data_IF_736145444445
#
_entry.id   IF_736145444445
#
_cell.length_a   1.000
_cell.length_b   1.000
_cell.length_c   1.000
_cell.angle_alpha   90.00
_cell.angle_beta   90.00
_cell.angle_gamma   90.00
#
_symmetry.space_group_name_H-M   'P 1'
#
loop_
_entity.id
_entity.type
_entity.pdbx_description
1 polymer ?
#
# COMPACT_ATOMS: atom_id res chain seq x y z
N UNK A 1 -37.32 65.08 -3.72
CA UNK A 1 -36.05 64.04 -2.72
C UNK A 1 -36.67 62.57 -2.49
N UNK A 2 -38.13 62.85 -2.75
CA UNK A 2 -38.75 61.31 -2.78
C UNK A 2 -38.38 60.28 -3.54
N UNK A 3 -38.27 60.84 -5.14
CA UNK A 3 -37.89 59.66 -5.93
C UNK A 3 -36.81 59.13 -6.08
N UNK A 4 -35.62 59.45 -5.48
CA UNK A 4 -34.11 59.28 -5.02
C UNK A 4 -33.96 58.01 -4.34
N UNK A 5 -34.83 58.81 -3.11
CA UNK A 5 -34.72 57.46 -1.77
C UNK A 5 -35.98 56.29 -2.05
N UNK A 6 -36.44 56.35 -3.17
CA UNK A 6 -37.54 54.77 -3.57
C UNK A 6 -36.50 54.20 -4.50
N UNK A 7 -35.81 54.47 -5.06
CA UNK A 7 -35.17 54.14 -6.03
C UNK A 7 -34.12 53.74 -5.70
N UNK A 8 -33.47 53.70 -4.44
CA UNK A 8 -32.54 53.27 -3.94
C UNK A 8 -32.50 52.33 -3.19
N UNK A 9 -33.95 52.19 -2.60
CA UNK A 9 -34.61 51.38 -1.84
C UNK A 9 -34.77 50.19 -3.16
N UNK A 10 -35.24 50.35 -4.13
CA UNK A 10 -36.14 49.23 -4.49
C UNK A 10 -34.54 48.61 -5.70
N UNK A 11 -33.02 49.38 -5.31
CA UNK A 11 -32.08 48.71 -5.84
C UNK A 11 -31.73 48.05 -4.75
N UNK A 12 -31.60 48.18 -3.59
CA UNK A 12 -30.84 47.27 -2.35
C UNK A 12 -32.12 45.87 -2.80
N UNK A 13 -33.07 46.39 -2.87
CA UNK A 13 -34.22 45.03 -2.86
C UNK A 13 -33.80 44.06 -3.83
N UNK A 14 -33.53 44.39 -5.26
CA UNK A 14 -33.29 43.97 -6.63
C UNK A 14 -31.39 42.94 -6.22
N UNK A 15 -30.99 43.91 -5.59
CA UNK A 15 -29.34 42.78 -5.20
C UNK A 15 -29.83 42.02 -3.73
N UNK A 16 -30.54 42.23 -2.97
CA UNK A 16 -30.21 41.46 -2.33
C UNK A 16 -31.44 39.69 -2.63
N UNK A 17 -32.04 40.13 -3.72
CA UNK A 17 -33.01 39.28 -3.86
C UNK A 17 -32.09 38.33 -5.10
N UNK A 18 -31.21 38.85 -5.65
CA UNK A 18 -29.99 38.35 -6.99
C UNK A 18 -28.89 37.51 -5.44
N UNK A 19 -28.25 37.87 -4.97
CA UNK A 19 -27.76 37.20 -3.79
C UNK A 19 -28.21 35.99 -3.01
N UNK A 20 -29.77 36.09 -2.47
CA UNK A 20 -30.72 35.09 -1.78
C UNK A 20 -30.77 33.90 -3.16
N UNK A 21 -30.95 33.98 -4.20
CA UNK A 21 -31.66 33.33 -5.14
C UNK A 21 -29.82 32.73 -5.37
N UNK A 22 -28.56 33.05 -5.50
CA UNK A 22 -27.62 32.37 -5.31
C UNK A 22 -27.23 31.55 -4.48
N UNK A 23 -27.68 32.16 -3.23
CA UNK A 23 -27.73 31.30 -1.83
C UNK A 23 -27.99 30.26 -1.43
N UNK A 24 -29.19 30.49 -1.97
CA UNK A 24 -30.09 28.71 -2.38
C UNK A 24 -29.46 28.11 -3.48
N UNK A 25 -29.17 28.96 -4.43
CA UNK A 25 -28.65 27.61 -5.60
C UNK A 25 -27.72 27.05 -4.82
N UNK A 26 -26.51 27.59 -4.18
CA UNK A 26 -25.30 27.23 -3.53
C UNK A 26 -26.03 25.70 -2.50
N UNK A 27 -26.71 26.04 -1.71
CA UNK A 27 -27.55 25.25 -0.15
C UNK A 27 -28.19 23.87 -1.25
N UNK A 28 -29.28 24.54 -1.96
CA UNK A 28 -30.61 23.68 -2.74
C UNK A 28 -30.29 23.51 -3.89
N UNK A 29 -29.54 23.35 -5.19
CA UNK A 29 -29.09 23.40 -6.42
C UNK A 29 -30.72 23.30 -6.89
N UNK A 30 -31.58 24.12 -7.38
CA UNK A 30 -32.67 24.66 -8.67
C UNK A 30 -33.39 25.12 -7.85
N UNK A 31 -33.34 25.83 -6.32
CA UNK A 31 -34.34 26.55 -5.38
C UNK A 31 -34.50 27.58 -6.04
N UNK A 32 -33.57 28.54 -6.92
CA UNK A 32 -33.86 29.72 -7.48
C UNK A 32 -34.74 29.42 -8.97
N UNK A 33 -34.75 28.38 -9.44
CA UNK A 33 -35.24 27.96 -10.39
C UNK A 33 -37.28 27.48 -10.23
N UNK A 34 -36.85 27.05 -9.45
CA UNK A 34 -38.11 26.36 -9.10
C UNK A 34 -39.33 27.92 -8.70
N UNK A 35 -38.42 28.84 -7.81
CA UNK A 35 -39.11 30.16 -7.26
C UNK A 35 -39.11 30.75 -7.99
N UNK A 36 -38.36 31.65 -8.98
CA UNK A 36 -38.19 32.31 -9.97
C UNK A 36 -38.09 32.29 -11.45
N UNK A 37 -38.00 31.02 -11.72
CA UNK A 37 -37.19 30.56 -12.86
C UNK A 37 -38.01 29.41 -13.46
N UNK A 38 -37.52 28.46 -14.28
CA UNK A 38 -38.38 27.26 -14.77
C UNK A 38 -37.99 26.47 -13.63
N UNK A 39 -39.44 26.09 -13.44
CA UNK A 39 -40.10 25.11 -12.61
C UNK A 39 -39.54 23.81 -12.51
N UNK A 40 -39.36 23.38 -13.91
CA UNK A 40 -39.27 22.06 -14.11
C UNK A 40 -37.25 21.58 -14.11
N UNK A 41 -36.92 22.39 -14.45
CA UNK A 41 -35.49 22.15 -14.27
C UNK A 41 -35.18 22.49 -12.38
N UNK A 42 -36.33 23.59 -12.03
CA UNK A 42 -35.89 23.27 -10.50
C UNK A 42 -36.38 22.18 -9.69
N UNK A 43 -37.36 21.56 -10.24
CA UNK A 43 -37.96 20.39 -9.92
C UNK A 43 -36.84 18.78 -10.02
N UNK A 44 -36.71 18.56 -11.31
CA UNK A 44 -35.40 18.26 -11.80
C UNK A 44 -34.22 17.95 -10.81
N UNK A 45 -33.51 19.48 -10.91
CA UNK A 45 -32.45 19.40 -10.02
C UNK A 45 -32.28 19.44 -8.36
N UNK A 46 -33.85 19.67 -7.40
CA UNK A 46 -33.91 19.35 -6.42
C UNK A 46 -34.20 17.72 -6.05
N UNK A 47 -34.91 17.00 -6.89
CA UNK A 47 -34.90 15.52 -7.13
C UNK A 47 -33.36 14.95 -7.05
N UNK A 48 -32.67 15.01 -8.03
CA UNK A 48 -31.34 14.52 -8.31
C UNK A 48 -31.14 14.96 -6.89
N UNK A 49 -30.52 16.36 -6.49
CA UNK A 49 -29.94 16.61 -5.00
C UNK A 49 -30.15 16.14 -3.88
N UNK A 50 -31.35 15.58 -3.69
CA UNK A 50 -32.94 14.89 -2.69
C UNK A 50 -32.16 13.24 -3.00
N UNK A 51 -31.99 12.70 -3.89
CA UNK A 51 -32.15 11.63 -3.78
C UNK A 51 -30.30 11.30 -3.77
N UNK A 52 -29.21 12.24 -4.20
CA UNK A 52 -27.69 12.20 -4.22
C UNK A 52 -27.67 12.62 -2.01
N UNK A 53 -28.40 13.04 -1.40
CA UNK A 53 -28.39 13.67 -0.36
C UNK A 53 -28.46 12.28 0.04
N UNK A 54 -29.54 11.79 0.09
CA UNK A 54 -30.19 10.53 0.73
C UNK A 54 -29.46 8.96 0.55
N UNK A 55 -28.77 8.78 -0.96
CA UNK A 55 -27.74 7.64 -1.09
C UNK A 55 -26.20 8.32 -0.36
N UNK A 56 -26.03 9.70 0.20
CA UNK A 56 -24.89 10.04 0.88
C UNK A 56 -25.13 9.54 2.15
N UNK A 57 -26.32 10.27 2.51
CA UNK A 57 -26.35 9.84 4.32
C UNK A 57 -26.86 7.82 4.24
N UNK A 58 -27.48 7.51 3.89
CA UNK A 58 -27.90 5.99 3.72
C UNK A 58 -26.57 5.06 3.81
N UNK A 59 -25.53 5.72 2.45
CA UNK A 59 -24.56 4.85 2.42
C UNK A 59 -23.31 5.29 3.78
N UNK A 60 -23.24 6.34 4.00
CA UNK A 60 -22.48 7.02 5.15
C UNK A 60 -22.58 6.22 6.67
N UNK A 61 -24.30 6.03 6.89
CA UNK A 61 -24.96 5.21 7.87
C UNK A 61 -23.92 3.70 7.50
N UNK A 62 -24.39 3.04 6.58
CA UNK A 62 -23.97 1.48 6.01
C UNK A 62 -22.86 1.73 6.32
N UNK A 63 -21.46 2.86 6.12
CA UNK A 63 -19.89 2.18 6.16
C UNK A 63 -20.07 2.56 7.41
N UNK A 64 -21.12 3.25 8.25
CA UNK A 64 -20.42 3.74 9.87
C UNK A 64 -21.38 2.46 10.41
N UNK A 65 -21.82 1.50 9.87
CA UNK A 65 -22.46 0.11 10.30
C UNK A 65 -21.68 -1.14 10.53
N UNK A 66 -20.57 -0.93 8.96
CA UNK A 66 -20.23 -1.94 8.57
C UNK A 66 -18.46 -1.12 7.69
N UNK A 67 -17.28 -1.17 8.50
CA UNK A 67 -16.79 -0.12 7.84
C UNK A 67 -15.95 -0.99 6.66
N UNK A 68 -16.11 -2.08 6.28
CA UNK A 68 -15.58 -3.17 5.39
C UNK A 68 -16.16 -2.81 3.99
N UNK A 69 -17.46 -1.98 4.41
CA UNK A 69 -18.47 -1.57 2.78
C UNK A 69 -17.38 -0.62 2.62
N UNK A 70 -17.11 0.47 3.48
CA UNK A 70 -16.29 1.19 2.90
C UNK A 70 -15.06 1.60 2.03
N UNK A 71 -14.46 0.05 2.27
CA UNK A 71 -13.65 -0.21 1.93
C UNK A 71 -13.27 -0.51 0.37
N UNK A 72 -14.53 -1.93 0.92
CA UNK A 72 -14.65 -2.15 -0.49
C UNK A 72 -15.39 -1.39 -1.88
N UNK A 73 -16.05 -0.21 -1.53
CA UNK A 73 -16.65 0.40 -2.32
C UNK A 73 -15.54 1.17 -2.72
N UNK A 74 -14.63 1.78 -1.73
CA UNK A 74 -13.18 2.77 -1.95
C UNK A 74 -12.55 2.14 -2.82
N UNK A 75 -12.07 0.50 -3.29
CA UNK A 75 -10.94 -0.23 -3.51
C UNK A 75 -11.89 -0.84 -4.50
N UNK A 76 -12.71 -0.05 -5.35
CA UNK A 76 -13.54 -1.14 -6.28
C UNK A 76 -13.20 0.03 -7.55
N UNK A 77 -12.53 -0.47 -8.53
CA UNK A 77 -12.39 0.85 -9.64
C UNK A 77 -13.54 0.90 -10.39
N UNK A 78 -14.64 0.56 -10.60
CA UNK A 78 -15.84 1.00 -11.17
C UNK A 78 -17.04 2.17 -10.55
N UNK A 79 -16.64 1.81 -8.81
CA UNK A 79 -17.33 2.71 -8.27
C UNK A 79 -16.69 3.92 -8.54
N UNK A 80 -15.40 3.97 -8.66
CA UNK A 80 -14.76 5.24 -8.73
C UNK A 80 -14.59 5.85 -10.12
N UNK A 81 -14.82 5.53 -11.18
CA UNK A 81 -15.37 5.79 -12.53
C UNK A 81 -16.71 6.09 -12.06
N UNK A 82 -17.70 5.81 -11.78
CA UNK A 82 -18.88 6.28 -11.70
C UNK A 82 -18.91 7.30 -10.58
N UNK A 83 -18.39 7.17 -9.53
CA UNK A 83 -18.05 8.62 -8.50
C UNK A 83 -17.19 9.51 -9.72
N UNK A 84 -16.57 9.59 -10.27
CA UNK A 84 -16.26 10.49 -11.33
C UNK A 84 -16.85 11.08 -12.18
N UNK A 85 -17.42 10.06 -12.95
CA UNK A 85 -18.50 10.74 -14.11
C UNK A 85 -20.07 11.27 -13.39
N UNK A 86 -20.01 10.80 -11.88
CA UNK A 86 -21.12 11.77 -11.38
C UNK A 86 -20.56 13.34 -10.71
N UNK A 87 -19.41 13.15 -10.34
CA UNK A 87 -18.44 14.35 -10.04
C UNK A 87 -18.62 15.66 -10.89
N UNK A 88 -18.34 14.71 -12.38
CA UNK A 88 -17.96 15.90 -13.70
C UNK A 88 -19.35 16.54 -13.92
N UNK A 89 -20.34 15.63 -14.14
CA UNK A 89 -21.49 15.92 -14.37
C UNK A 89 -22.43 17.12 -13.71
N UNK A 90 -21.84 16.26 -12.10
CA UNK A 90 -22.65 17.64 -10.93
C UNK A 90 -22.01 18.93 -11.73
N UNK A 91 -20.94 19.50 -11.32
CA UNK A 91 -19.93 20.35 -11.68
C UNK A 91 -20.62 20.88 -13.01
N UNK A 92 -20.72 20.41 -13.92
CA UNK A 92 -21.40 21.31 -14.86
C UNK A 92 -22.70 21.38 -14.55
N UNK A 93 -23.79 20.66 -13.80
CA UNK A 93 -25.20 21.12 -13.85
C UNK A 93 -25.43 22.43 -13.07
N UNK A 94 -24.12 22.09 -12.10
CA UNK A 94 -24.44 23.18 -11.18
C UNK A 94 -23.94 24.28 -11.30
N UNK A 95 -22.49 24.54 -12.22
CA UNK A 95 -22.08 25.92 -12.37
C UNK A 95 -23.55 26.41 -13.55
N UNK A 96 -23.80 25.59 -14.25
CA UNK A 96 -25.36 26.16 -15.29
C UNK A 96 -26.69 26.42 -14.52
N UNK A 97 -26.88 26.00 -13.08
CA UNK A 97 -27.70 26.27 -12.45
C UNK A 97 -27.38 27.60 -11.64
N UNK A 98 -25.87 28.00 -11.53
CA UNK A 98 -25.40 29.34 -11.01
C UNK A 98 -25.54 30.11 -11.99
N UNK A 99 -25.53 30.27 -13.43
CA UNK A 99 -25.14 31.14 -14.12
C UNK A 99 -26.66 31.45 -14.82
N UNK A 100 -27.85 30.36 -14.31
CA UNK A 100 -28.76 30.63 -14.51
C UNK A 100 -29.82 31.42 -13.36
N UNK A 101 -29.41 30.80 -11.98
CA UNK A 101 -29.29 31.75 -11.11
C UNK A 101 -29.42 33.46 -11.24
N UNK A 102 -27.90 33.47 -11.88
CA UNK A 102 -27.70 34.46 -12.09
C UNK A 102 -28.13 35.33 -13.12
N UNK A 103 -28.64 34.97 -14.23
CA UNK A 103 -30.00 35.58 -14.79
C UNK A 103 -30.74 36.04 -14.94
N UNK A 104 -31.67 35.07 -13.78
CA UNK A 104 -33.29 35.00 -13.03
C UNK A 104 -32.95 36.43 -12.23
N UNK A 105 -31.74 36.57 -11.37
CA UNK A 105 -31.23 37.52 -10.63
C UNK A 105 -31.42 39.41 -11.51
N UNK A 106 -31.80 39.08 -12.61
CA UNK A 106 -31.40 40.42 -13.64
C UNK A 106 -30.53 40.98 -13.28
N UNK A 107 -29.15 41.05 -13.69
CA UNK A 107 -28.16 42.03 -13.38
C UNK A 107 -27.87 42.86 -14.31
N UNK A 108 -28.62 42.68 -15.07
CA UNK A 108 -28.29 44.44 -16.29
C UNK A 108 -29.55 45.04 -15.34
N UNK A 109 -30.08 45.20 -14.60
CA UNK A 109 -31.25 46.33 -14.44
C UNK A 109 -30.32 46.83 -13.09
N UNK A 110 -29.40 46.21 -12.62
CA UNK A 110 -28.68 46.87 -11.36
C UNK A 110 -27.64 48.33 -11.73
N UNK A 111 -27.36 48.70 -10.39
CA UNK A 111 -26.05 49.56 -10.65
C UNK A 111 -24.85 49.42 -10.87
N UNK A 112 -23.85 49.44 -11.41
CA UNK A 112 -22.88 49.39 -12.08
C UNK A 112 -22.12 48.39 -10.71
N UNK A 113 -22.22 49.10 -9.62
CA UNK A 113 -20.72 48.16 -8.16
C UNK A 113 -21.82 47.27 -7.63
N UNK A 114 -23.01 46.71 -7.73
CA UNK A 114 -24.25 46.11 -7.34
C UNK A 114 -24.18 45.06 -8.12
N UNK A 115 -24.10 45.29 -9.66
CA UNK A 115 -23.57 44.36 -10.80
C UNK A 115 -22.44 43.55 -10.55
N UNK A 116 -21.69 44.37 -10.32
CA UNK A 116 -19.57 43.57 -10.53
C UNK A 116 -19.68 43.30 -9.13
N UNK A 117 -20.33 43.37 -8.45
CA UNK A 117 -20.07 42.22 -6.59
C UNK A 117 -21.10 41.38 -7.09
N UNK A 118 -22.05 41.24 -7.48
CA UNK A 118 -23.35 39.71 -8.04
C UNK A 118 -22.40 39.00 -8.57
N UNK A 119 -21.48 39.23 -10.18
CA UNK A 119 -20.86 38.95 -11.11
C UNK A 119 -19.66 38.53 -10.32
N UNK A 120 -19.35 39.27 -9.72
CA UNK A 120 -17.61 38.31 -8.51
C UNK A 120 -18.53 37.47 -7.67
N UNK A 121 -19.56 37.84 -6.74
CA UNK A 121 -19.80 36.21 -6.20
C UNK A 121 -20.36 34.99 -6.85
N UNK A 122 -20.99 35.52 -7.96
CA UNK A 122 -21.07 34.14 -8.70
C UNK A 122 -20.48 33.28 -9.83
N UNK A 123 -19.24 34.27 -9.97
CA UNK A 123 -17.98 33.75 -10.31
C UNK A 123 -17.20 32.79 -9.04
N UNK A 124 -17.10 33.22 -7.92
CA UNK A 124 -16.08 32.54 -6.78
C UNK A 124 -17.25 31.51 -6.88
N UNK A 125 -18.96 31.99 -6.34
CA UNK A 125 -19.77 30.58 -6.24
C UNK A 125 -19.60 29.21 -7.08
N UNK A 126 -19.21 29.79 -8.46
CA UNK A 126 -19.20 28.55 -9.68
C UNK A 126 -18.02 27.95 -9.46
N UNK A 127 -16.85 28.93 -9.19
CA UNK A 127 -15.51 27.89 -9.42
C UNK A 127 -15.49 27.29 -7.78
N UNK A 128 -16.02 27.74 -6.72
CA UNK A 128 -15.46 26.92 -5.58
C UNK A 128 -16.21 25.39 -5.76
N UNK A 129 -17.82 25.76 -6.02
CA UNK A 129 -18.43 24.54 -6.11
C UNK A 129 -17.92 23.50 -7.40
N UNK A 130 -17.82 24.02 -8.67
CA UNK A 130 -17.19 23.33 -9.61
C UNK A 130 -15.88 22.78 -9.23
N UNK A 131 -14.90 23.63 -8.52
CA UNK A 131 -13.39 23.60 -8.63
C UNK A 131 -13.27 22.13 -7.72
N UNK A 132 -14.10 22.56 -6.83
CA UNK A 132 -14.34 21.09 -5.74
C UNK A 132 -15.01 19.61 -5.99
N UNK A 133 -15.77 19.80 -7.00
CA UNK A 133 -16.19 18.44 -7.79
C UNK A 133 -15.25 18.18 -8.74
N UNK A 134 -14.79 18.74 -9.53
CA UNK A 134 -13.66 18.76 -10.45
C UNK A 134 -12.40 17.98 -9.51
N UNK A 135 -11.60 18.88 -8.44
CA UNK A 135 -10.73 18.26 -7.88
C UNK A 135 -10.99 16.40 -7.02
N UNK A 136 -12.50 16.40 -6.20
CA UNK A 136 -12.67 15.19 -6.03
C UNK A 136 -13.02 14.14 -7.52
N UNK A 137 -13.25 14.48 -8.55
CA UNK A 137 -13.09 13.52 -9.38
C UNK A 137 -11.70 13.19 -10.26
N UNK A 138 -10.84 14.18 -9.68
CA UNK A 138 -9.63 14.10 -10.18
C UNK A 138 -8.92 13.12 -9.04
N UNK A 139 -9.11 13.02 -8.15
CA UNK A 139 -9.24 11.99 -6.94
C UNK A 139 -9.04 10.86 -7.24
N UNK A 140 -10.67 10.78 -7.61
CA UNK A 140 -11.56 9.53 -7.95
C UNK A 140 -10.49 9.05 -8.99
N UNK A 141 -10.21 9.61 -9.93
CA UNK A 141 -9.57 9.11 -11.61
C UNK A 141 -8.29 8.83 -10.78
N UNK A 142 -7.12 9.08 -10.16
CA UNK A 142 -6.03 8.38 -9.69
C UNK A 142 -6.52 7.49 -8.94
N UNK A 143 -7.38 7.10 -8.37
CA UNK A 143 -7.74 5.86 -7.41
C UNK A 143 -7.93 5.04 -8.18
N UNK A 144 -8.80 5.55 -9.44
CA UNK A 144 -8.86 4.26 -10.35
C UNK A 144 -7.61 3.58 -10.98
N UNK A 145 -7.58 4.99 -11.73
CA UNK A 145 -5.42 4.59 -12.53
C UNK A 145 -4.55 3.81 -11.32
N UNK A 146 -5.01 3.89 -10.17
CA UNK A 146 -4.06 2.88 -9.20
C UNK A 146 -4.85 1.63 -9.28
N UNK A 147 -6.03 1.59 -9.30
CA UNK A 147 -6.79 0.27 -9.40
C UNK A 147 -6.50 -0.76 -10.03
N UNK A 148 -6.69 -0.05 -11.50
CA UNK A 148 -7.01 -1.06 -12.83
C UNK A 148 -5.15 -1.34 -12.99
N UNK A 149 -4.16 -1.46 -12.13
CA UNK A 149 -2.62 -1.94 -12.55
C UNK A 149 -2.82 -3.31 -11.88
N UNK A 150 -3.75 -3.62 -10.97
CA UNK A 150 -4.06 -5.19 -10.44
C UNK A 150 -4.70 -6.27 -11.79
N UNK A 151 -4.49 -7.02 -11.54
CA UNK A 151 -5.03 -8.11 -12.62
C UNK A 151 -6.37 -8.32 -12.06
N UNK A 152 -7.28 -8.79 -12.96
CA UNK A 152 -8.90 -8.72 -12.77
C UNK A 152 -8.74 -10.24 -12.00
N UNK A 153 -9.78 -10.21 -11.00
CA UNK A 153 -10.16 -11.49 -10.64
C UNK A 153 -10.55 -11.03 -8.85
N UNK A 154 -11.10 -12.08 -8.24
CA UNK A 154 -11.20 -12.24 -6.70
C UNK A 154 -10.16 -12.96 -5.54
N UNK A 155 -10.52 -12.90 -4.84
CA UNK A 155 -9.26 -13.53 -3.75
C UNK A 155 -9.80 -15.15 -4.04
N UNK A 156 -8.18 -15.96 -4.38
CA UNK A 156 -8.85 -17.14 -4.00
C UNK A 156 -8.37 -18.09 -3.33
N UNK A 157 -8.46 -19.17 -3.52
CA UNK A 157 -8.98 -19.82 -2.03
C UNK A 157 -7.53 -20.10 -1.10
N UNK A 158 -7.80 -20.12 0.17
CA UNK A 158 -6.94 -20.14 0.98
C UNK A 158 -6.31 -21.35 1.24
N UNK A 159 -4.97 -21.69 0.64
CA UNK A 159 -4.19 -23.05 0.99
C UNK A 159 -4.22 -23.44 2.90
N UNK A 160 -4.39 -24.84 2.90
CA UNK A 160 -4.60 -25.09 4.20
C UNK A 160 -5.12 -23.93 5.42
N UNK A 161 -5.77 -22.88 5.20
CA UNK A 161 -6.44 -21.96 5.85
C UNK A 161 -5.61 -20.65 5.77
N UNK A 162 -4.53 -20.79 5.10
CA UNK A 162 -3.38 -19.34 4.95
C UNK A 162 -3.19 -18.99 3.51
N UNK A 163 -3.07 -17.95 3.86
CA UNK A 163 -2.63 -17.30 2.46
C UNK A 163 -0.69 -16.72 2.11
N UNK A 164 -0.72 -17.79 1.55
CA UNK A 164 1.45 -17.64 1.70
C UNK A 164 1.24 -16.36 0.31
N UNK A 165 1.90 -15.32 0.90
CA UNK A 165 1.99 -14.34 -0.23
C UNK A 165 4.37 -13.95 -0.19
N UNK A 166 4.56 -14.26 -1.48
CA UNK A 166 6.06 -14.28 -1.56
C UNK A 166 6.13 -12.93 -1.45
N UNK A 167 7.31 -11.72 -0.64
CA UNK A 167 7.33 -10.73 -0.70
C UNK A 167 8.95 -10.63 -1.36
N UNK A 168 9.31 -10.03 -2.30
CA UNK A 168 10.46 -9.74 -3.30
C UNK A 168 10.91 -8.19 -2.69
N UNK A 169 11.93 -7.91 -2.39
CA UNK A 169 13.08 -7.05 -2.86
C UNK A 169 13.98 -6.99 -4.14
N UNK A 170 13.75 -6.44 -4.99
CA UNK A 170 14.83 -6.44 -5.99
C UNK A 170 15.67 -5.29 -6.13
N UNK A 171 16.35 -5.44 -6.85
CA UNK A 171 17.60 -3.98 -7.36
C UNK A 171 17.53 -3.90 -8.99
N UNK A 172 16.11 -3.57 -9.58
CA UNK A 172 15.87 -3.02 -10.45
C UNK A 172 16.33 -1.74 -10.67
N UNK A 173 18.03 -1.55 -11.38
CA UNK A 173 18.61 -0.89 -11.68
C UNK A 173 18.39 -0.65 -13.22
N UNK A 174 18.69 0.74 -13.84
CA UNK A 174 18.34 0.90 -15.45
C UNK A 174 19.72 0.10 -16.46
N UNK A 175 20.85 -0.17 -15.46
CA UNK A 175 22.05 -1.15 -15.97
C UNK A 175 22.15 -2.24 -15.77
N UNK A 176 21.80 -3.22 -15.11
CA UNK A 176 21.34 -4.57 -14.66
C UNK A 176 20.27 -5.02 -15.49
N UNK A 177 20.90 -6.32 -16.58
CA UNK A 177 20.27 -7.63 -16.81
C UNK A 177 19.57 -8.09 -15.60
N UNK A 178 18.54 -8.58 -16.05
CA UNK A 178 17.51 -9.63 -14.93
C UNK A 178 17.19 -8.50 -13.91
N UNK A 179 16.02 -9.43 -12.79
CA UNK A 179 15.63 -8.94 -11.51
C UNK A 179 16.22 -10.15 -11.18
N UNK A 180 17.11 -9.69 -10.12
CA UNK A 180 18.03 -10.57 -9.05
C UNK A 180 17.11 -9.92 -7.32
N UNK A 181 16.42 -10.76 -7.11
CA UNK A 181 15.79 -10.36 -5.48
C UNK A 181 16.99 -10.95 -4.45
N UNK A 182 17.30 -9.80 -4.31
CA UNK A 182 18.10 -9.69 -3.05
C UNK A 182 17.46 -9.84 -1.74
N UNK A 183 16.17 -9.83 -1.73
CA UNK A 183 15.34 -10.08 -0.48
C UNK A 183 14.31 -11.14 -0.74
N UNK A 184 13.71 -12.12 -0.55
CA UNK A 184 12.64 -12.84 0.00
C UNK A 184 12.41 -13.64 0.91
N UNK A 185 11.25 -13.12 1.28
CA UNK A 185 10.97 -13.74 2.51
C UNK A 185 9.18 -14.28 2.07
N UNK A 186 8.63 -15.22 2.23
CA UNK A 186 7.11 -15.87 2.60
C UNK A 186 6.44 -15.07 3.31
N UNK A 187 5.29 -14.38 3.23
CA UNK A 187 4.67 -13.69 4.30
C UNK A 187 3.21 -15.16 4.83
N UNK A 188 3.40 -15.63 5.52
CA UNK A 188 2.27 -16.85 5.92
C UNK A 188 1.36 -16.53 6.93
N UNK A 189 0.12 -15.77 6.01
CA UNK A 189 -1.08 -15.29 7.12
C UNK A 189 -2.35 -15.70 7.46
N UNK A 190 -2.63 -16.64 7.96
CA UNK A 190 -4.17 -17.59 8.58
C UNK A 190 -5.09 -16.41 7.92
N UNK A 191 -6.02 -17.01 7.46
CA UNK A 191 -6.92 -16.29 6.88
C UNK A 191 -7.81 -16.01 7.73
N UNK A 192 -8.35 -16.34 8.68
CA UNK A 192 -9.69 -16.01 9.57
C UNK A 192 -8.64 -15.16 10.72
N UNK A 193 -7.67 -15.55 11.44
CA UNK A 193 -7.14 -14.82 12.61
C UNK A 193 -6.65 -13.95 12.24
N UNK A 194 -5.50 -13.75 11.30
CA UNK A 194 -4.53 -12.89 10.66
C UNK A 194 -3.06 -13.42 11.29
N UNK A 195 -2.72 -14.24 12.00
CA UNK A 195 -1.37 -14.73 12.88
C UNK A 195 -0.45 -15.08 11.27
N UNK A 196 0.11 -14.26 11.52
CA UNK A 196 1.39 -14.37 10.42
C UNK A 196 2.82 -14.98 10.88
N UNK A 197 3.43 -15.66 10.09
CA UNK A 197 4.62 -16.70 9.95
C UNK A 197 5.52 -15.61 9.43
N UNK A 198 6.41 -15.05 9.33
CA UNK A 198 7.49 -14.66 8.28
C UNK A 198 8.57 -15.46 8.19
N UNK A 199 8.78 -15.93 7.01
CA UNK A 199 9.72 -17.09 6.74
C UNK A 199 10.47 -16.51 5.69
N UNK A 200 12.16 -16.48 6.26
CA UNK A 200 13.28 -15.09 5.51
C UNK A 200 14.54 -16.75 4.60
N UNK A 201 14.11 -16.82 3.52
CA UNK A 201 15.55 -17.32 2.63
C UNK A 201 16.71 -16.45 2.46
N UNK A 202 17.83 -17.08 2.47
CA UNK A 202 18.60 -16.74 2.06
C UNK A 202 19.06 -16.59 0.55
N UNK A 203 19.52 -15.47 -0.06
CA UNK A 203 19.85 -15.68 -1.49
C UNK A 203 21.09 -16.27 -2.13
N UNK A 204 21.46 -16.43 -0.95
CA UNK A 204 22.63 -17.74 -1.32
C UNK A 204 22.38 -18.89 -0.75
N UNK A 205 21.58 -19.60 -1.09
CA UNK A 205 21.12 -21.04 -1.42
C UNK A 205 21.16 -21.64 -2.09
N UNK A 206 22.10 -22.79 -1.82
CA UNK A 206 22.25 -23.92 -3.23
C UNK A 206 21.72 -25.01 -3.07
N UNK A 207 21.78 -26.14 -4.15
CA UNK A 207 21.23 -27.16 -4.00
C UNK A 207 19.84 -27.44 -3.37
N UNK A 208 19.17 -27.04 -3.72
CA UNK A 208 17.63 -26.70 -3.22
C UNK A 208 16.60 -27.55 -4.42
N UNK A 209 15.74 -28.39 -4.33
CA UNK A 209 14.93 -28.41 -5.02
C UNK A 209 13.57 -27.65 -5.50
N UNK A 210 13.10 -27.79 -6.61
CA UNK A 210 11.73 -26.78 -7.18
C UNK A 210 10.98 -28.05 -6.89
N UNK A 211 9.54 -26.95 -6.85
CA UNK A 211 8.27 -27.93 -6.60
C UNK A 211 8.07 -29.18 -7.37
N UNK A 212 7.48 -29.71 -7.34
CA UNK A 212 7.58 -31.55 -7.83
C UNK A 212 7.00 -31.42 -8.98
N UNK A 213 7.27 -31.90 -10.02
CA UNK A 213 6.54 -31.31 -11.47
C UNK A 213 6.19 -30.30 -12.36
N UNK A 214 6.79 -29.20 -11.47
CA UNK A 214 7.09 -27.63 -12.06
C UNK A 214 8.00 -27.84 -13.40
N UNK A 215 7.81 -26.49 -14.30
CA UNK A 215 9.18 -26.29 -15.43
C UNK A 215 10.36 -26.63 -14.65
N UNK A 216 10.53 -25.97 -13.44
CA UNK A 216 12.33 -25.62 -12.96
C UNK A 216 12.71 -27.40 -12.52
N UNK A 217 11.79 -27.86 -12.07
CA UNK A 217 12.08 -29.07 -11.31
C UNK A 217 11.88 -30.47 -12.58
N UNK A 218 11.73 -30.37 -14.28
CA UNK A 218 11.77 -31.34 -15.14
C UNK A 218 13.53 -30.44 -15.66
N UNK A 219 13.60 -29.59 -15.56
CA UNK A 219 15.24 -28.48 -16.07
C UNK A 219 16.05 -28.81 -14.74
N UNK A 220 16.03 -29.40 -13.77
CA UNK A 220 16.61 -29.23 -12.52
C UNK A 220 16.37 -30.57 -11.81
N UNK A 221 16.41 -31.60 -12.26
CA UNK A 221 15.69 -32.98 -11.32
C UNK A 221 16.39 -33.61 -10.54
N UNK A 222 17.48 -33.14 -10.01
CA UNK A 222 18.49 -32.79 -9.39
C UNK A 222 18.31 -31.78 -7.78
N UNK A 223 17.54 -30.80 -8.52
CA UNK A 223 17.89 -29.51 -7.61
C UNK A 223 18.57 -28.88 -8.41
N UNK A 224 18.81 -26.72 -7.75
CA UNK A 224 19.60 -26.21 -8.69
C UNK A 224 21.02 -26.05 -8.07
N UNK A 225 21.87 -26.83 -8.75
CA UNK A 225 22.97 -28.21 -7.85
C UNK A 225 24.29 -27.42 -8.67
N UNK A 226 24.10 -26.66 -9.59
CA UNK A 226 24.76 -26.03 -10.77
C UNK A 226 26.30 -25.22 -9.96
N UNK A 227 27.30 -25.07 -10.61
CA UNK A 227 28.69 -24.09 -9.94
C UNK A 227 27.79 -22.53 -9.87
N UNK A 228 27.63 -21.92 -8.46
CA UNK A 228 27.14 -20.36 -8.54
C UNK A 228 26.01 -20.56 -8.44
N UNK A 229 25.02 -21.55 -8.38
CA UNK A 229 23.38 -21.50 -8.98
C UNK A 229 23.11 -21.09 -7.61
N UNK A 230 23.04 -19.88 -7.50
CA UNK A 230 22.18 -19.68 -6.13
C UNK A 230 20.86 -19.36 -6.26
N UNK A 231 20.12 -19.03 -4.87
CA UNK A 231 18.21 -18.66 -4.93
C UNK A 231 18.43 -17.45 -5.99
N UNK A 232 19.29 -16.57 -5.34
CA UNK A 232 18.86 -15.38 -6.11
C UNK A 232 18.95 -15.87 -7.61
N UNK A 233 19.61 -16.41 -8.55
CA UNK A 233 20.30 -16.92 -9.50
C UNK A 233 18.94 -17.04 -10.35
N UNK A 234 17.65 -17.75 -9.95
CA UNK A 234 16.78 -18.38 -10.39
C UNK A 234 16.60 -17.81 -11.64
N UNK A 235 15.72 -16.46 -10.56
CA UNK A 235 15.16 -15.43 -11.16
C UNK A 235 15.86 -14.78 -12.55
N UNK A 236 17.22 -14.77 -12.84
CA UNK A 236 17.99 -14.56 -14.01
C UNK A 236 18.18 -15.46 -14.89
N UNK A 237 17.93 -16.88 -14.34
CA UNK A 237 18.32 -18.11 -15.50
C UNK A 237 16.93 -18.03 -16.05
N UNK A 238 15.77 -17.47 -15.45
CA UNK A 238 14.19 -17.87 -15.84
C UNK A 238 14.38 -17.26 -17.49
N UNK A 239 14.62 -15.40 -16.77
CA UNK A 239 14.39 -14.22 -17.49
C UNK A 239 15.35 -14.73 -19.16
N UNK A 240 16.69 -15.67 -18.93
CA UNK A 240 17.35 -15.89 -20.32
C UNK A 240 16.47 -17.47 -21.16
N UNK A 241 15.70 -17.97 -20.38
CA UNK A 241 14.46 -19.01 -20.76
C UNK A 241 13.45 -19.12 -20.45
N UNK A 242 12.82 -17.62 -21.51
CA UNK A 242 11.25 -17.37 -21.12
C UNK A 242 10.75 -18.38 -22.22
N UNK A 243 10.74 -18.64 -23.38
CA UNK A 243 10.31 -19.96 -23.80
C UNK A 243 10.08 -21.12 -23.16
N UNK A 244 9.89 -21.07 -21.96
CA UNK A 244 10.09 -22.41 -21.11
C UNK A 244 8.92 -21.86 -20.31
N UNK A 245 8.32 -20.85 -19.87
CA UNK A 245 7.36 -20.09 -19.25
C UNK A 245 5.95 -19.43 -19.95
N UNK A 246 4.98 -19.95 -19.50
CA UNK A 246 3.64 -18.99 -19.87
C UNK A 246 3.21 -17.95 -19.21
N UNK A 247 3.74 -16.74 -18.85
CA UNK A 247 3.98 -15.91 -17.91
C UNK A 247 4.84 -14.49 -18.22
N UNK A 248 4.17 -12.96 -18.31
CA UNK A 248 4.90 -11.90 -18.51
C UNK A 248 5.76 -11.76 -17.63
N UNK A 249 6.25 -12.76 -16.72
CA UNK A 249 6.94 -12.44 -15.21
C UNK A 249 8.27 -13.97 -14.89
N UNK A 250 8.73 -14.37 -15.92
CA UNK A 250 9.59 -15.60 -15.98
C UNK A 250 10.37 -16.19 -14.55
N UNK A 251 11.20 -14.97 -14.13
CA UNK A 251 11.90 -15.15 -13.06
C UNK A 251 11.19 -15.23 -11.54
N UNK A 252 10.52 -14.26 -11.71
CA UNK A 252 9.54 -14.37 -10.65
C UNK A 252 8.71 -15.97 -10.57
N UNK A 253 8.15 -16.16 -11.47
CA UNK A 253 7.35 -17.83 -11.53
C UNK A 253 8.37 -18.93 -11.02
N UNK A 254 9.88 -18.91 -11.82
CA UNK A 254 10.47 -19.90 -11.30
C UNK A 254 11.48 -19.36 -10.15
N UNK A 255 11.56 -18.29 -9.31
CA UNK A 255 11.71 -17.88 -7.97
C UNK A 255 10.66 -18.69 -7.33
N UNK A 256 9.31 -18.82 -7.58
CA UNK A 256 8.48 -19.06 -6.84
C UNK A 256 8.23 -20.84 -6.91
N UNK A 257 8.63 -21.31 -7.81
CA UNK A 257 8.99 -22.65 -7.88
C UNK A 257 9.57 -23.06 -6.91
N UNK A 258 10.91 -22.40 -6.89
CA UNK A 258 12.15 -22.53 -5.75
C UNK A 258 11.98 -22.55 -4.45
N UNK A 259 10.74 -21.89 -4.13
CA UNK A 259 10.36 -21.41 -2.93
C UNK A 259 9.90 -22.14 -2.29
N UNK A 260 8.53 -22.45 -3.41
CA UNK A 260 7.52 -23.81 -3.06
C UNK A 260 8.59 -25.17 -2.47
N UNK A 261 9.48 -25.63 -3.29
CA UNK A 261 10.17 -26.61 -3.12
C UNK A 261 11.23 -26.30 -1.97
N UNK A 262 11.42 -25.52 -1.71
CA UNK A 262 12.62 -25.23 -0.76
C UNK A 262 11.62 -25.18 0.94
N UNK A 263 10.44 -24.90 0.92
CA UNK A 263 9.41 -24.15 2.10
C UNK A 263 8.52 -25.60 1.92
N UNK A 264 7.99 -26.01 1.25
CA UNK A 264 6.54 -26.95 1.10
C UNK A 264 5.49 -26.27 1.46
N UNK A 265 5.46 -24.74 1.02
CA UNK A 265 4.52 -24.20 1.11
C UNK A 265 3.93 -24.25 -0.22
N UNK A 266 2.66 -23.90 -0.66
CA UNK A 266 2.53 -23.41 -1.89
C UNK A 266 1.75 -21.72 -2.06
N UNK A 267 2.48 -21.55 -2.99
CA UNK A 267 2.32 -19.95 -2.45
C UNK A 267 1.44 -19.42 -3.65
N UNK A 268 0.23 -18.35 -3.03
CA UNK A 268 -0.82 -17.57 -3.49
C UNK A 268 -0.12 -16.46 -4.31
N UNK A 269 0.58 -15.96 -4.01
CA UNK A 269 0.16 -14.38 -4.41
C UNK A 269 1.91 -14.02 -3.81
N UNK A 270 2.34 -13.11 -5.01
CA UNK A 270 3.58 -12.79 -4.91
C UNK A 270 3.54 -10.72 -4.73
N UNK A 271 4.68 -10.70 -4.43
CA UNK A 271 4.79 -8.85 -4.15
C UNK A 271 6.15 -8.70 -4.65
N UNK A 272 6.22 -7.88 -5.41
CA UNK A 272 7.72 -7.43 -5.70
C UNK A 272 7.82 -5.71 -5.42
N UNK A 273 9.13 -5.47 -4.64
CA UNK A 273 9.42 -3.94 -4.42
C UNK A 273 10.41 -3.72 -4.70
N UNK A 274 10.76 -2.53 -5.60
CA UNK A 274 12.21 -2.35 -5.96
C UNK A 274 12.55 -1.37 -5.31
N UNK A 275 13.79 -0.52 -4.84
CA UNK A 275 14.53 -0.18 -4.21
C UNK A 275 14.19 1.50 -3.77
N UNK A 276 13.18 1.70 -5.30
CA UNK A 276 12.90 3.50 -5.25
C UNK A 276 11.29 3.49 -4.79
N UNK A 277 10.91 2.60 -5.13
CA UNK A 277 9.73 1.93 -4.88
C UNK A 277 9.45 2.22 -2.90
N UNK A 278 10.59 0.73 -2.51
CA UNK A 278 10.73 0.84 -0.93
C UNK A 278 10.55 2.41 -0.31
N UNK A 279 11.55 3.30 -0.98
CA UNK A 279 11.82 4.61 -0.60
C UNK A 279 10.72 5.44 0.00
N UNK A 280 10.13 5.38 -1.43
CA UNK A 280 8.44 6.17 -1.13
C UNK A 280 7.38 5.56 -0.24
N UNK A 281 6.98 4.22 -0.51
CA UNK A 281 6.20 3.77 0.78
C UNK A 281 6.56 4.02 1.75
N UNK A 282 7.68 3.96 2.34
CA UNK A 282 8.23 3.98 3.73
C UNK A 282 7.80 5.98 3.96
N UNK A 283 8.38 6.94 3.25
CA UNK A 283 7.88 8.14 3.06
C UNK A 283 6.56 8.17 2.93
N UNK A 284 5.87 7.88 2.60
CA UNK A 284 4.12 8.25 2.16
C UNK A 284 3.41 7.41 3.72
N UNK A 285 4.23 6.69 4.44
CA UNK A 285 3.82 6.74 5.52
C UNK A 285 4.57 7.05 6.91
N UNK A 286 4.91 7.90 6.20
CA UNK A 286 5.69 9.04 7.19
C UNK A 286 7.39 8.63 7.87
N UNK A 287 7.73 7.41 7.23
CA UNK A 287 8.69 7.11 7.80
C UNK A 287 8.78 5.65 8.85
N UNK A 288 9.31 4.87 9.56
CA UNK A 288 9.11 3.96 10.28
C UNK A 288 10.36 3.92 11.31
N UNK A 289 9.89 3.49 12.50
CA UNK A 289 10.89 4.18 13.81
C UNK A 289 11.18 2.59 14.25
N UNK A 290 12.36 2.50 14.73
CA UNK A 290 13.13 1.58 14.65
C UNK A 290 14.42 2.05 15.86
N UNK A 291 14.29 0.18 16.29
CA UNK A 291 15.55 0.64 17.37
C UNK A 291 17.11 0.03 17.10
N UNK A 292 17.60 1.15 16.27
CA UNK A 292 18.68 0.78 16.00
C UNK A 292 20.13 0.69 17.13
N UNK A 293 20.19 -0.33 17.16
CA UNK A 293 21.36 -1.16 17.95
C UNK A 293 23.06 -0.51 18.28
N UNK A 294 23.48 -0.71 16.52
CA UNK A 294 24.39 -0.05 16.09
C UNK A 294 23.91 1.27 15.30
N UNK A 295 25.80 1.54 15.13
CA UNK A 295 25.83 2.35 13.58
C UNK A 295 25.68 1.67 12.42
N UNK A 296 24.89 2.15 11.80
CA UNK A 296 24.89 1.41 10.26
C UNK A 296 25.61 2.16 9.46
N UNK A 297 26.30 1.98 8.37
CA UNK A 297 26.69 2.56 6.85
C UNK A 297 25.27 2.80 6.20
N UNK A 298 26.06 3.86 5.57
CA UNK A 298 24.88 4.59 4.70
C UNK A 298 25.81 4.92 3.65
N UNK A 299 25.85 4.25 2.15
CA UNK A 299 26.94 3.80 1.38
C UNK A 299 27.36 2.35 1.23
N UNK A 300 28.70 2.54 0.68
CA UNK A 300 29.07 1.14 0.61
C UNK A 300 28.44 0.23 -0.53
N UNK A 301 29.44 -0.92 -0.35
CA UNK A 301 28.92 -1.70 -1.29
C UNK A 301 30.10 -1.57 -2.85
N UNK A 302 31.11 -0.99 -2.91
CA UNK A 302 31.99 -0.60 -3.95
C UNK A 302 31.52 1.13 -4.27
N UNK A 303 30.93 1.52 -3.34
CA UNK A 303 30.50 3.41 -3.23
C UNK A 303 31.34 3.79 -2.01
N UNK A 304 31.39 4.72 -2.39
CA UNK A 304 31.75 5.87 -1.03
C UNK A 304 30.52 5.71 0.41
N UNK A 305 30.99 5.35 1.88
CA UNK A 305 30.07 5.59 2.71
C UNK A 305 29.81 7.51 2.85
N UNK A 306 28.87 7.55 2.65
CA UNK A 306 28.59 9.17 2.58
C UNK A 306 27.65 9.65 3.80
N UNK A 307 27.32 8.69 4.84
CA UNK A 307 27.02 8.95 6.52
C UNK A 307 26.78 7.85 6.97
N UNK A 308 26.05 8.16 8.38
CA UNK A 308 25.46 6.66 9.26
C UNK A 308 24.61 6.92 10.07
N UNK A 309 23.93 5.72 9.99
CA UNK A 309 22.25 5.62 10.75
C UNK A 309 23.22 5.55 12.12
N UNK A 310 22.90 6.53 13.18
CA UNK A 310 23.30 6.47 14.78
C UNK A 310 22.53 5.37 15.60
N UNK A 311 23.09 5.08 16.62
CA UNK A 311 22.07 4.01 17.65
C UNK A 311 21.08 4.76 18.33
N UNK A 312 20.26 3.75 18.91
CA UNK A 312 19.11 4.23 19.65
C UNK A 312 17.23 4.30 19.11
N UNK A 313 16.41 4.76 19.66
CA UNK A 313 15.70 4.50 18.64
C UNK A 313 15.15 5.94 17.96
N UNK A 314 15.10 5.06 16.29
CA UNK A 314 15.30 6.24 15.65
C UNK A 314 13.83 6.37 14.65
N UNK A 315 13.33 7.45 14.34
CA UNK A 315 12.24 7.30 13.00
C UNK A 315 12.98 7.42 11.68
N UNK A 316 13.53 6.68 11.11
CA UNK A 316 13.91 6.73 9.54
C UNK A 316 12.56 6.99 8.60
N UNK A 317 13.86 8.04 7.70
CA UNK A 317 12.75 8.04 6.24
C UNK A 317 12.81 6.99 5.36
N UNK A 318 12.52 6.67 3.96
CA UNK A 318 12.80 5.64 3.08
C UNK A 318 14.14 5.64 2.90
N UNK A 319 15.00 6.66 2.45
CA UNK A 319 16.56 6.24 2.32
C UNK A 319 17.38 5.77 3.74
N UNK A 320 16.92 6.34 4.53
CA UNK A 320 17.66 5.91 5.72
C UNK A 320 17.06 4.08 6.27
N UNK A 321 15.61 3.94 5.90
CA UNK A 321 14.93 2.77 6.32
C UNK A 321 15.94 1.29 4.97
N UNK A 322 15.61 1.88 3.90
CA UNK A 322 16.77 1.35 3.28
C UNK A 322 18.11 0.59 3.13
N UNK A 323 18.73 1.96 3.67
CA UNK A 323 19.90 1.99 4.21
C UNK A 323 20.07 0.69 5.22
N UNK A 324 19.38 0.94 6.38
CA UNK A 324 19.12 -0.02 7.41
C UNK A 324 19.10 -1.55 7.07
N UNK A 325 18.36 -1.97 5.88
CA UNK A 325 17.92 -3.16 6.00
C UNK A 325 18.69 -3.74 4.43
N UNK A 326 19.83 -2.83 3.72
CA UNK A 326 20.50 -2.97 3.03
C UNK A 326 22.15 -3.19 3.13
N UNK A 327 22.07 -2.57 4.38
CA UNK A 327 24.11 -1.72 4.20
C UNK A 327 24.84 -3.48 4.86
N UNK A 328 25.36 -3.59 3.91
CA UNK A 328 26.35 -4.80 4.25
C UNK A 328 27.65 -4.55 4.91
N UNK A 329 28.42 -3.31 4.60
CA UNK A 329 29.88 -2.73 5.22
C UNK A 329 29.95 -3.43 6.77
N UNK A 330 30.70 -3.65 6.97
CA UNK A 330 31.36 -3.99 7.82
C UNK A 330 30.00 -5.04 8.43
N UNK A 331 29.49 -5.90 8.24
CA UNK A 331 28.67 -6.65 8.60
C UNK A 331 28.55 -7.95 7.37
N UNK A 332 27.24 -9.11 8.06
CA UNK A 332 27.11 -9.79 7.20
C UNK A 332 25.73 -10.19 6.11
N UNK A 333 25.72 -10.93 5.38
CA UNK A 333 24.17 -10.81 4.51
C UNK A 333 22.96 -11.77 5.99
N UNK A 334 23.58 -11.98 6.63
CA UNK A 334 22.11 -12.77 7.73
C UNK A 334 22.03 -11.47 9.03
N UNK A 335 23.16 -10.98 8.74
CA UNK A 335 22.68 -9.37 9.62
C UNK A 335 21.88 -8.53 8.99
N UNK A 336 22.19 -8.14 7.46
CA UNK A 336 21.04 -7.69 6.76
C UNK A 336 19.47 -8.28 6.98
N UNK A 337 19.53 -9.63 6.45
CA UNK A 337 18.30 -10.39 6.78
C UNK A 337 17.41 -10.11 7.99
N UNK A 338 18.45 -9.98 9.16
CA UNK A 338 17.52 -9.84 10.18
C UNK A 338 17.22 -8.43 10.25
N UNK A 339 18.11 -7.48 10.14
CA UNK A 339 17.29 -5.73 9.59
C UNK A 339 16.29 -5.50 8.65
N UNK A 340 16.37 -6.48 7.90
CA UNK A 340 15.24 -6.45 6.59
C UNK A 340 14.18 -7.14 7.85
N UNK A 341 13.96 -8.05 8.59
CA UNK A 341 13.27 -9.00 9.34
C UNK A 341 12.48 -7.49 10.27
N UNK A 342 13.43 -6.88 11.06
CA UNK A 342 12.58 -5.41 11.56
C UNK A 342 12.22 -4.86 10.53
N UNK A 343 12.87 -4.34 9.82
CA UNK A 343 11.43 -3.67 8.98
C UNK A 343 10.64 -3.66 8.68
N UNK A 344 10.31 -4.92 8.12
CA UNK A 344 9.27 -5.42 8.02
C UNK A 344 7.74 -5.77 8.87
N UNK A 345 8.53 -6.33 10.17
CA UNK A 345 7.63 -6.31 11.24
C UNK A 345 7.02 -4.73 11.77
N UNK A 346 7.82 -3.83 11.60
CA UNK A 346 7.82 -2.22 11.86
C UNK A 346 6.83 -1.63 11.15
N UNK A 347 6.78 -2.24 9.66
CA UNK A 347 5.96 -1.59 8.61
C UNK A 347 4.27 -2.08 8.71
N UNK A 348 4.61 -3.93 9.19
CA UNK A 348 3.27 -3.89 9.39
C UNK A 348 2.64 -3.47 10.34
N UNK A 349 3.48 -3.29 11.94
CA UNK A 349 2.36 -3.32 13.21
C UNK A 349 2.47 -1.49 13.11
N UNK A 350 3.37 -0.63 12.50
CA UNK A 350 3.36 0.87 12.60
C UNK A 350 2.49 1.55 11.73
N UNK A 351 2.05 1.19 10.74
CA UNK A 351 0.98 2.13 9.74
C UNK A 351 -0.38 1.43 9.87
N UNK A 352 -0.80 3.09 10.65
CA UNK A 352 -2.25 2.82 10.55
C UNK A 352 -3.13 3.19 9.32
N UNK A 353 -4.20 2.52 9.83
CA UNK A 353 -5.20 2.65 8.27
C UNK A 353 -5.65 4.17 8.28
N UNK A 354 -5.60 5.10 9.35
CA UNK A 354 -5.90 6.67 8.79
C UNK A 354 -4.80 7.51 7.63
N UNK A 355 -3.40 6.94 8.26
CA UNK A 355 -1.85 7.11 7.27
C UNK A 355 -2.33 6.74 6.32
N UNK A 356 -2.66 5.24 5.99
CA UNK A 356 -2.96 5.01 4.84
C UNK A 356 -3.72 5.75 3.98
N UNK A 357 -4.67 5.75 4.61
CA UNK A 357 -6.07 6.67 3.83
C UNK A 357 -5.72 7.95 3.37
N UNK A 358 -4.77 8.60 4.43
CA UNK A 358 -4.78 10.59 4.40
C UNK A 358 -3.32 10.96 2.99
N UNK A 359 -2.64 9.50 2.73
CA UNK A 359 -1.22 9.51 1.95
C UNK A 359 -2.22 8.26 1.16
N UNK A 360 -3.12 8.43 0.91
CA UNK A 360 -3.13 7.65 -0.60
C UNK A 360 -2.57 7.82 -1.51
N UNK A 361 -2.54 9.12 -1.63
CA UNK A 361 -2.12 9.58 -3.19
C UNK A 361 -1.11 9.40 -3.33
N UNK A 362 0.27 9.80 -2.24
CA UNK A 362 1.32 9.63 -2.57
C UNK A 362 1.52 8.22 -2.29
N UNK A 363 1.12 6.98 -1.91
CA UNK A 363 1.34 5.33 -1.44
C UNK A 363 0.92 5.48 -3.09
N UNK A 364 -0.42 5.31 -3.95
CA UNK A 364 -0.51 5.11 -5.03
C UNK A 364 0.05 5.56 -6.24
N UNK A 365 1.16 7.11 -6.34
CA UNK A 365 2.00 7.41 -7.03
C UNK A 365 2.92 6.48 -6.62
N UNK A 366 4.00 6.00 -5.45
CA UNK A 366 4.64 5.23 -5.12
C UNK A 366 4.44 4.11 -5.77
N UNK A 367 3.44 3.40 -5.70
CA UNK A 367 3.25 1.69 -5.69
C UNK A 367 3.40 1.51 -7.31
N UNK A 368 2.62 2.97 -8.20
CA UNK A 368 2.17 2.73 -9.65
C UNK A 368 3.49 1.95 -10.83
N UNK A 369 4.50 2.39 -10.70
CA UNK A 369 5.85 1.95 -11.28
C UNK A 369 6.89 1.41 -10.67
N UNK A 370 6.56 0.44 -8.81
CA UNK A 370 7.89 -0.08 -8.58
C UNK A 370 7.37 -0.74 -7.63
N UNK A 371 6.10 -1.24 -7.27
CA UNK A 371 5.36 -2.26 -6.83
C UNK A 371 4.67 -3.43 -7.83
N UNK A 372 5.48 -4.54 -8.38
CA UNK A 372 4.62 -5.69 -8.88
C UNK A 372 3.57 -6.75 -8.01
N UNK A 373 2.67 -7.32 -8.63
CA UNK A 373 2.18 -8.42 -7.87
C UNK A 373 0.63 -9.16 -8.98
N UNK A 374 0.68 -10.14 -8.83
CA UNK A 374 -0.34 -10.80 -9.02
C UNK A 374 -2.01 -10.84 -8.49
N UNK A 375 -1.65 -10.43 -6.98
CA UNK A 375 -2.52 -9.93 -6.63
C UNK A 375 -3.80 -9.15 -7.46
N UNK A 376 -5.03 -10.00 -7.14
CA UNK A 376 -6.29 -9.58 -7.82
C UNK A 376 -6.74 -8.21 -7.88
N UNK A 377 -7.13 -7.28 -8.71
CA UNK A 377 -7.81 -5.82 -7.74
C UNK A 377 -8.78 -5.94 -6.70
N UNK A 378 -9.84 -7.46 -7.34
CA UNK A 378 -11.16 -7.45 -6.51
C UNK A 378 -10.61 -7.94 -5.23
N UNK A 379 -9.51 -8.43 -4.89
CA UNK A 379 -8.82 -9.13 -3.87
C UNK A 379 -8.26 -8.04 -2.47
N UNK A 380 -7.82 -6.93 -3.19
CA UNK A 380 -7.26 -5.74 -2.42
C UNK A 380 -7.99 -5.74 -1.05
N UNK A 381 -9.58 -5.44 -1.06
CA UNK A 381 -10.12 -5.58 0.20
C UNK A 381 -10.07 -6.23 1.31
N UNK A 382 -10.17 -7.57 0.68
CA UNK A 382 -9.51 -8.41 1.56
C UNK A 382 -8.69 -8.75 2.27
N UNK A 383 -7.18 -8.58 1.64
CA UNK A 383 -5.98 -8.28 1.89
C UNK A 383 -6.07 -7.17 2.84
N UNK A 384 -6.42 -5.77 2.82
CA UNK A 384 -6.78 -4.77 3.00
C UNK A 384 -7.24 -5.21 5.04
N UNK A 385 -8.35 -6.07 4.74
CA UNK A 385 -8.58 -6.28 6.16
C UNK A 385 -8.27 -7.31 6.66
N UNK A 386 -7.25 -8.14 6.21
CA UNK A 386 -6.57 -9.48 6.37
C UNK A 386 -5.17 -8.64 7.34
N UNK A 387 -4.39 -7.42 6.58
CA UNK A 387 -3.49 -7.31 7.33
C UNK A 387 -3.35 -6.48 8.51
N UNK A 388 -4.96 -5.44 8.56
CA UNK A 388 -5.62 -4.80 9.67
C UNK A 388 -5.95 -6.08 10.49
N UNK A 389 -6.03 -7.23 10.77
CA UNK A 389 -6.06 -8.62 11.98
C UNK A 389 -4.80 -8.78 11.80
N UNK A 390 -3.63 -8.70 11.43
CA UNK A 390 -2.61 -9.35 11.42
C UNK A 390 -1.78 -8.71 12.12
N UNK A 391 -1.74 -7.08 12.21
CA UNK A 391 -1.78 -5.86 12.50
C UNK A 391 -1.80 -6.23 14.62
N UNK A 392 -2.35 -6.68 14.81
CA UNK A 392 -3.24 -6.86 16.16
C UNK A 392 -2.33 -8.19 16.49
N UNK A 393 -2.15 -9.22 15.92
CA UNK A 393 -1.45 -10.35 16.10
C UNK A 393 0.32 -9.85 16.69
N UNK A 394 0.58 -11.16 17.31
CA UNK A 394 2.08 -11.29 17.19
C UNK A 394 2.62 -12.00 15.71
N UNK A 395 3.87 -11.46 15.16
CA UNK A 395 4.51 -12.09 14.16
C UNK A 395 5.21 -12.87 14.70
N UNK A 396 5.42 -13.97 14.18
CA UNK A 396 5.90 -15.14 14.32
C UNK A 396 6.94 -14.69 13.30
N UNK A 397 8.47 -15.94 13.60
CA UNK A 397 9.21 -15.59 12.60
C UNK A 397 10.31 -16.87 12.42
N UNK A 398 10.46 -17.25 10.87
CA UNK A 398 11.81 -17.67 11.49
C UNK A 398 12.54 -17.88 10.02
N UNK A 399 13.85 -17.92 10.05
CA UNK A 399 14.76 -17.64 8.96
C UNK A 399 15.54 -19.24 8.75
N UNK A 400 15.67 -19.22 7.59
CA UNK A 400 15.97 -20.32 6.85
C UNK A 400 18.45 -20.17 6.60
N UNK A 401 18.10 -19.49 8.07
CA UNK A 401 19.72 -19.69 7.80
C UNK A 401 21.00 -20.32 8.77
N UNK A 402 22.13 -20.11 8.86
CA UNK A 402 23.30 -21.21 9.71
C UNK A 402 22.96 -20.28 11.22
N UNK A 403 23.10 -20.97 12.16
CA UNK A 403 23.52 -22.58 12.28
C UNK A 403 22.81 -23.47 11.75
N UNK A 404 21.39 -23.20 11.76
CA UNK A 404 20.37 -24.18 11.97
C UNK A 404 19.83 -24.96 11.01
N UNK A 405 20.59 -24.35 9.41
CA UNK A 405 20.38 -24.47 8.31
C UNK A 405 21.38 -24.50 7.31
N UNK A 406 22.18 -25.56 7.11
CA UNK A 406 23.22 -25.11 5.71
C UNK A 406 22.83 -24.66 4.72
N UNK A 407 23.25 -23.27 3.81
CA UNK A 407 22.88 -22.81 3.05
C UNK A 407 23.26 -23.28 1.69
N UNK A 408 24.56 -23.61 1.77
CA UNK A 408 25.39 -24.44 0.61
C UNK A 408 24.52 -26.01 0.38
N UNK A 409 24.06 -26.74 1.50
CA UNK A 409 23.78 -28.08 1.14
C UNK A 409 22.29 -27.97 2.48
N UNK A 410 20.95 -27.57 2.15
CA UNK A 410 19.94 -28.12 2.98
C UNK A 410 19.08 -28.73 3.32
N UNK A 411 19.08 -28.96 4.66
CA UNK A 411 18.40 -30.14 4.53
C UNK A 411 16.97 -29.97 4.74
N UNK A 412 16.42 -30.33 3.18
CA UNK A 412 14.88 -29.89 3.11
C UNK A 412 13.62 -30.34 4.03
N UNK A 413 14.08 -31.69 4.30
CA UNK A 413 13.06 -32.30 5.66
C UNK A 413 13.26 -31.46 6.84
N UNK A 414 14.34 -30.84 6.87
CA UNK A 414 14.59 -30.18 8.29
C UNK A 414 13.99 -28.95 7.77
N UNK A 415 14.00 -28.55 6.43
CA UNK A 415 13.62 -26.73 6.64
C UNK A 415 11.80 -27.03 6.78
N UNK A 416 11.50 -28.03 5.89
CA UNK A 416 9.85 -28.01 6.40
C UNK A 416 9.58 -28.14 7.83
N UNK A 417 10.27 -29.10 8.69
CA UNK A 417 9.68 -29.20 9.80
C UNK A 417 9.83 -28.02 10.29
N UNK A 418 11.10 -27.08 10.08
CA UNK A 418 11.34 -26.28 10.79
C UNK A 418 9.78 -25.05 10.31
N UNK A 419 9.17 -25.00 9.31
CA UNK A 419 8.17 -24.27 8.86
C UNK A 419 7.09 -24.45 9.14
N UNK A 420 6.86 -25.76 9.47
CA UNK A 420 5.38 -26.18 10.01
C UNK A 420 5.50 -25.80 11.37
N UNK A 421 6.59 -26.11 12.03
CA UNK A 421 6.57 -26.03 13.69
C UNK A 421 6.59 -24.50 13.93
N UNK A 422 6.87 -23.48 13.21
CA UNK A 422 6.48 -21.91 13.19
C UNK A 422 5.03 -21.95 12.55
N UNK A 423 4.05 -22.20 11.66
CA UNK A 423 2.95 -22.34 12.00
C UNK A 423 2.18 -22.84 12.98
N UNK A 424 2.74 -24.06 13.38
CA UNK A 424 1.57 -24.68 14.48
C UNK A 424 1.63 -23.80 15.91
N UNK A 425 2.84 -23.20 16.45
CA UNK A 425 3.38 -22.29 17.25
C UNK A 425 2.34 -20.97 16.94
N UNK A 426 2.34 -20.24 15.73
CA UNK A 426 1.94 -19.03 15.64
C UNK A 426 0.28 -19.30 15.73
N UNK A 427 -0.30 -20.89 15.58
CA UNK A 427 -1.87 -21.33 15.89
C UNK A 427 -1.87 -21.43 17.14
N UNK A 428 -0.92 -21.52 17.62
CA UNK A 428 -1.33 -22.08 19.43
C UNK A 428 -1.17 -24.05 19.12
N UNK A 429 -1.27 -24.30 18.51
CA UNK A 429 -0.81 -26.19 18.74
C UNK A 429 -0.12 -26.26 19.12
N UNK A 430 1.51 -25.91 19.24
CA UNK A 430 2.88 -25.97 19.55
C UNK A 430 2.51 -24.90 21.02
N UNK A 431 3.76 -25.25 21.73
CA UNK A 431 4.29 -23.98 22.85
C UNK A 431 5.26 -23.12 22.52
N UNK A 432 5.28 -22.05 22.60
CA UNK A 432 6.65 -21.07 22.14
C UNK A 432 7.60 -22.00 22.54
N UNK A 433 8.40 -21.92 21.51
CA UNK A 433 10.24 -21.98 22.17
C UNK A 433 10.88 -21.17 23.20
N UNK A 434 10.61 -21.86 24.21
CA UNK A 434 11.30 -21.29 25.27
C UNK A 434 12.52 -20.27 24.99
N UNK A 435 12.75 -18.94 24.62
CA UNK A 435 14.00 -18.24 24.31
C UNK A 435 14.58 -18.50 25.72
N UNK A 436 15.94 -19.76 25.46
CA UNK A 436 16.45 -19.84 26.66
C UNK A 436 16.89 -18.08 27.02
N UNK A 437 16.70 -17.59 27.49
CA UNK A 437 17.61 -16.14 28.00
C UNK A 437 18.71 -16.63 28.29
N UNK A 438 19.69 -16.40 27.90
CA UNK A 438 21.34 -16.72 28.21
C UNK A 438 21.18 -15.50 28.64
N UNK A 439 21.65 -15.72 30.40
CA UNK A 439 22.14 -14.86 31.31
C UNK A 439 22.78 -13.80 30.57
N UNK A 440 22.29 -12.58 30.84
CA UNK A 440 23.02 -11.02 30.51
C UNK A 440 24.68 -11.20 30.38
N UNK A 441 25.17 -11.44 29.88
CA UNK A 441 26.68 -11.70 29.88
C UNK A 441 27.05 -10.13 29.96
N UNK A 442 27.22 -9.53 31.39
CA UNK A 442 27.66 -8.17 31.00
C UNK A 442 29.31 -7.60 30.51
N UNK A 443 28.99 -8.54 29.65
CA UNK A 443 30.27 -8.18 28.37
C UNK A 443 29.63 -6.96 27.56
N UNK A 444 30.71 -6.09 27.15
CA UNK A 444 30.44 -5.03 26.63
C UNK A 444 30.04 -6.01 24.94
N UNK A 445 28.51 -5.44 24.69
CA UNK A 445 28.19 -6.49 23.25
C UNK A 445 28.64 -5.50 22.37
N UNK A 446 29.50 -5.77 21.39
CA UNK A 446 30.78 -5.12 20.86
C UNK A 446 29.63 -5.67 19.17
N UNK A 447 28.95 -4.73 19.01
CA UNK A 447 28.07 -5.26 17.86
C UNK A 447 26.85 -5.45 17.88
N UNK A 448 25.62 -4.11 17.53
CA UNK A 448 24.65 -4.61 17.91
C UNK A 448 24.10 -5.60 17.16
N UNK A 449 23.19 -6.35 17.54
CA UNK A 449 22.55 -7.57 16.80
C UNK A 449 22.39 -7.80 15.18
N UNK A 450 22.35 -6.99 14.90
CA UNK A 450 22.35 -6.08 13.16
C UNK A 450 23.36 -5.90 12.74
N UNK A 451 24.47 -5.87 13.30
CA UNK A 451 25.74 -5.44 12.59
C UNK A 451 27.10 -6.46 12.77
N UNK A 452 26.85 -7.36 14.01
CA UNK A 452 27.73 -8.66 14.12
C UNK A 452 27.40 -10.19 13.09
N UNK A 453 27.98 -11.09 12.79
CA UNK A 453 27.68 -12.25 11.90
C UNK A 453 27.02 -12.98 13.34
N UNK A 454 27.28 -12.97 14.80
CA UNK A 454 26.98 -13.57 15.40
C UNK A 454 25.41 -13.12 16.35
N UNK A 455 25.49 -11.68 16.30
CA UNK A 455 24.28 -11.17 16.58
C UNK A 455 23.45 -11.10 15.55
N UNK A 456 23.81 -11.44 14.11
CA UNK A 456 22.57 -11.73 12.66
C UNK A 456 21.78 -12.96 13.27
N UNK A 457 22.95 -13.80 13.77
CA UNK A 457 22.57 -15.54 14.08
C UNK A 457 21.48 -15.59 15.05
N UNK A 458 21.68 -14.80 15.97
CA UNK A 458 20.65 -14.86 17.09
C UNK A 458 19.45 -14.16 17.23
N UNK A 459 19.57 -13.01 16.11
CA UNK A 459 18.93 -12.42 15.79
C UNK A 459 17.38 -13.10 14.75
N UNK A 460 17.94 -13.85 14.00
CA UNK A 460 17.37 -14.68 12.96
C UNK A 460 17.20 -16.15 13.83
N UNK A 461 17.45 -16.34 14.75
CA UNK A 461 17.05 -17.94 15.93
C UNK A 461 15.70 -16.98 16.23
N UNK A 462 15.15 -15.67 16.57
CA UNK A 462 14.32 -16.02 17.70
C UNK A 462 12.71 -15.96 16.89
N UNK A 463 12.09 -16.19 17.42
CA UNK A 463 10.69 -16.02 17.11
C UNK A 463 9.47 -15.01 18.02
N UNK A 464 10.39 -14.07 18.60
CA UNK A 464 10.21 -13.05 19.20
C UNK A 464 10.81 -11.79 18.43
N UNK A 465 10.19 -11.12 17.04
CA UNK A 465 10.76 -9.97 16.38
C UNK A 465 11.02 -8.86 17.59
N UNK A 466 9.82 -8.38 18.25
CA UNK A 466 10.05 -7.21 19.09
C UNK A 466 11.35 -7.10 19.93
N UNK A 467 11.45 -8.28 20.62
CA UNK A 467 12.79 -8.86 21.32
C UNK A 467 14.21 -8.72 20.44
N UNK A 468 13.89 -9.00 19.25
CA UNK A 468 15.30 -8.88 18.44
C UNK A 468 15.70 -7.86 17.97
N UNK A 469 14.79 -6.51 17.72
CA UNK A 469 14.61 -5.63 17.13
C UNK A 469 14.63 -4.49 18.17
#
# INVERSE_FOLDING_TARGET
>A
MPQIAVDERAARVRFRRALTLMAFTLLVPGSAQLVAGNRDIGRVAIRVWLLSLGTLVVGGIAIALQPSLGLRLALNADVMLAARLYMLVGAVAWAGLFIDAWRIGQPLTLRLPHRRAIVGVNGILCFSVAGTLLFGAHLAAAQRDFLTQFVDGDLGAANDGRFNVLLLGGDSGADRWGLRPDSMTVASVDATTGRTVMIGLPRNMQNFPFREGSVMDKQFPKGFDCDGCYLNGVSTWAEDHTDLFDSDHPGIEATKMAIEGITGLEINYWVMVNMKGFKRLVNAFGGVTLNVRQRIPVGGLGSDVTGYIEPGTRKLNGHDALWYARSREGSDDYSRMARQKCVMTALLTQISPKQALTNFQEIAEASSAMISTDIPGGALSDFVQLAMRARKEAVSTVSLVPPQVNTAHPDIDLVHKMVDNAIDRAEGKKKPKATKTKKKSTGKVNGGSLGSRNDGYTANETDDVAAAC
#
